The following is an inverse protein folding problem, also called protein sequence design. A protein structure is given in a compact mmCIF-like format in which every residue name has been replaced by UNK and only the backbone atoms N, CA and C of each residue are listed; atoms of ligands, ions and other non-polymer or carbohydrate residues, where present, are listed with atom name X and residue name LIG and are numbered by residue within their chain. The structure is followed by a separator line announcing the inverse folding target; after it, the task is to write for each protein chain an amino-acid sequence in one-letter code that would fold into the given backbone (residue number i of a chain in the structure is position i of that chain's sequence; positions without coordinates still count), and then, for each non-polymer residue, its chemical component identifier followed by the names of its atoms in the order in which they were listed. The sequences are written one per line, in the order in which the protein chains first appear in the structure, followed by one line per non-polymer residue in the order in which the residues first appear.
data_IF_201602067991
#
_entry.id   IF_201602067991
#
_cell.length_a   1.000
_cell.length_b   1.000
_cell.length_c   1.000
_cell.angle_alpha   90.00
_cell.angle_beta   90.00
_cell.angle_gamma   90.00
#
_symmetry.space_group_name_H-M   'P 1'
#
loop_
_entity.id
_entity.type
_entity.pdbx_description
1 polymer ?
#
# COMPACT_ATOMS: atom_id res chain seq x y z
N UNK A 1 -8.33 42.49 -2.14
CA UNK A 1 -8.14 40.98 -2.56
C UNK A 1 -8.99 40.23 -1.27
N UNK A 2 -7.88 40.11 -0.25
CA UNK A 2 -8.51 38.82 0.93
C UNK A 2 -9.99 39.15 1.40
N UNK A 3 -9.89 40.54 2.10
CA UNK A 3 -11.14 41.07 2.55
C UNK A 3 -12.45 40.93 1.34
N UNK A 4 -12.37 41.13 0.42
CA UNK A 4 -13.46 41.01 -0.79
C UNK A 4 -13.77 39.69 -1.05
N UNK A 5 -12.43 38.85 -1.03
CA UNK A 5 -13.15 36.99 -0.90
C UNK A 5 -13.70 36.76 0.32
N UNK A 6 -13.59 36.75 1.36
CA UNK A 6 -14.30 36.90 2.76
C UNK A 6 -15.69 37.34 2.61
N UNK A 7 -15.48 38.39 1.97
CA UNK A 7 -16.68 39.40 2.02
C UNK A 7 -17.74 38.50 1.10
N UNK A 8 -17.28 37.85 0.00
CA UNK A 8 -18.15 37.51 -1.30
C UNK A 8 -17.99 35.65 -1.35
N UNK A 9 -17.76 35.27 -0.07
CA UNK A 9 -17.28 33.59 0.44
C UNK A 9 -18.39 32.95 -0.24
N UNK A 10 -19.63 33.50 0.11
CA UNK A 10 -20.86 32.58 0.27
C UNK A 10 -21.51 32.11 -1.50
N UNK A 11 -21.03 33.12 -2.20
CA UNK A 11 -20.79 33.09 -3.84
C UNK A 11 -19.97 31.62 -3.79
N UNK A 12 -19.22 31.24 -3.32
CA UNK A 12 -18.52 30.32 -3.50
C UNK A 12 -19.10 28.57 -2.79
N UNK A 13 -20.57 28.58 -2.51
CA UNK A 13 -20.50 27.56 -1.98
C UNK A 13 -21.78 26.87 -2.39
N UNK A 14 -21.97 25.39 -2.66
CA UNK A 14 -22.64 25.04 -3.61
C UNK A 14 -23.38 23.54 -3.23
N UNK A 15 -24.68 22.84 -3.42
CA UNK A 15 -24.76 21.59 -3.19
C UNK A 15 -23.82 20.84 -3.44
N UNK A 16 -22.44 21.15 -4.44
CA UNK A 16 -21.62 20.06 -4.93
C UNK A 16 -20.71 19.84 -4.04
N UNK A 17 -20.81 21.22 -3.39
CA UNK A 17 -18.91 21.43 -2.04
C UNK A 17 -19.04 19.97 -0.98
N UNK A 18 -20.21 20.05 -0.83
CA UNK A 18 -20.28 18.75 0.28
C UNK A 18 -19.43 17.07 -0.45
N UNK A 19 -19.75 16.92 -1.27
CA UNK A 19 -18.62 16.06 -2.05
C UNK A 19 -17.80 15.92 -2.04
N UNK A 20 -16.68 16.85 -2.21
CA UNK A 20 -15.41 16.82 -1.92
C UNK A 20 -14.44 16.53 -0.27
N UNK A 21 -15.70 17.09 0.61
CA UNK A 21 -15.81 16.74 2.01
C UNK A 21 -15.47 15.27 2.21
N UNK A 22 -16.88 14.69 1.42
CA UNK A 22 -17.46 13.17 2.22
C UNK A 22 -17.29 12.81 1.46
N UNK A 23 -17.08 12.23 0.09
CA UNK A 23 -16.48 11.44 -0.84
C UNK A 23 -14.79 11.23 -0.10
N UNK A 24 -14.72 12.07 -0.21
CA UNK A 24 -12.78 11.81 0.20
C UNK A 24 -12.46 11.54 1.61
N UNK A 25 -13.35 11.87 2.67
CA UNK A 25 -13.10 11.27 4.18
C UNK A 25 -13.55 10.36 4.40
N UNK A 26 -14.53 9.66 3.70
CA UNK A 26 -15.04 8.36 3.75
C UNK A 26 -14.21 7.52 3.23
N UNK A 27 -13.79 7.79 1.76
CA UNK A 27 -12.74 6.47 0.88
C UNK A 27 -11.75 6.37 1.85
N UNK A 28 -10.66 7.44 2.67
CA UNK A 28 -10.25 7.75 3.62
C UNK A 28 -10.27 6.55 4.35
N UNK A 29 -11.19 6.77 5.65
CA UNK A 29 -11.96 6.29 6.87
C UNK A 29 -11.72 4.44 6.10
N UNK A 30 -12.52 4.38 4.82
CA UNK A 30 -13.02 2.43 4.28
C UNK A 30 -11.09 2.31 4.43
N UNK A 31 -10.03 2.96 3.58
CA UNK A 31 -8.86 3.00 3.55
C UNK A 31 -7.83 2.49 4.52
N UNK A 32 -8.75 3.03 5.55
CA UNK A 32 -7.70 3.18 7.15
C UNK A 32 -6.72 1.71 7.34
N UNK A 33 -7.43 0.75 7.33
CA UNK A 33 -7.50 -0.68 7.33
C UNK A 33 -7.23 -1.07 6.30
N UNK A 34 -5.32 -1.66 6.14
CA UNK A 34 -5.17 -1.95 4.96
C UNK A 34 -3.94 -3.15 4.93
N UNK A 35 -3.89 -4.32 4.76
CA UNK A 35 -2.99 -5.14 4.76
C UNK A 35 -1.79 -4.63 4.20
N UNK A 36 -1.95 -3.82 3.04
CA UNK A 36 -0.70 -3.17 2.37
C UNK A 36 -0.02 -1.90 3.20
N UNK A 37 -0.24 -1.78 4.42
CA UNK A 37 0.22 -1.08 5.44
C UNK A 37 1.42 -1.88 6.00
N UNK A 38 3.30 -1.29 5.58
CA UNK A 38 4.33 -1.98 6.15
C UNK A 38 4.07 -2.51 8.12
N UNK A 39 3.42 -1.41 8.83
CA UNK A 39 3.32 -1.69 10.11
C UNK A 39 2.23 -2.96 10.14
N UNK A 40 1.50 -3.24 9.31
CA UNK A 40 0.46 -4.90 9.47
C UNK A 40 1.67 -5.88 8.53
N UNK A 41 2.80 -5.60 8.07
CA UNK A 41 3.37 -6.39 7.36
C UNK A 41 4.93 -6.81 7.31
N UNK A 42 5.41 -7.13 8.40
CA UNK A 42 6.34 -7.15 8.83
C UNK A 42 7.38 -7.69 7.92
N UNK A 43 9.24 -7.07 7.67
CA UNK A 43 9.82 -7.91 6.64
C UNK A 43 10.48 -8.79 8.03
N UNK A 44 11.23 -9.71 7.66
CA UNK A 44 12.38 -10.46 8.59
C UNK A 44 13.64 -9.04 8.37
N UNK A 45 14.25 -9.45 9.98
CA UNK A 45 15.18 -8.36 10.28
C UNK A 45 16.73 -8.92 9.16
N UNK A 46 16.63 -10.49 8.88
CA UNK A 46 17.89 -10.69 7.85
C UNK A 46 17.23 -10.16 6.30
N UNK A 47 17.99 -9.90 5.44
CA UNK A 47 17.99 -9.41 4.28
C UNK A 47 17.94 -10.65 3.58
N UNK A 48 16.83 -10.88 2.58
CA UNK A 48 16.32 -11.89 1.66
C UNK A 48 17.67 -12.59 1.05
N UNK A 49 18.18 -13.70 1.03
CA UNK A 49 19.45 -14.33 0.56
C UNK A 49 19.13 -14.87 -1.39
N UNK A 50 20.02 -14.79 -2.37
CA UNK A 50 19.32 -15.81 -3.66
C UNK A 50 19.43 -17.05 -2.90
N UNK A 51 20.33 -17.59 -2.24
CA UNK A 51 20.32 -19.11 -2.17
C UNK A 51 18.97 -19.28 -1.55
N UNK A 52 17.73 -18.75 -0.95
CA UNK A 52 16.83 -19.55 -0.49
C UNK A 52 16.02 -19.53 -1.45
N UNK A 53 15.90 -18.81 -2.84
CA UNK A 53 14.88 -18.82 -3.89
C UNK A 53 15.14 -20.19 -4.56
N UNK A 54 16.54 -20.94 -4.85
CA UNK A 54 17.29 -22.18 -5.42
C UNK A 54 16.70 -23.34 -4.60
N UNK A 55 16.13 -24.08 -5.81
CA UNK A 55 16.01 -24.93 -5.69
C UNK A 55 16.57 -26.03 -6.87
N UNK A 56 16.99 -26.93 -6.56
CA UNK A 56 17.49 -28.26 -7.72
C UNK A 56 16.97 -29.54 -7.88
N UNK A 57 17.30 -29.93 -8.71
CA UNK A 57 16.62 -31.24 -9.12
C UNK A 57 18.24 -32.44 -9.43
N UNK A 58 18.85 -33.10 -8.22
CA UNK A 58 19.51 -33.32 -8.75
C UNK A 58 19.69 -34.70 -9.65
N UNK A 59 20.69 -35.46 -10.60
CA UNK A 59 20.59 -36.00 -11.53
C UNK A 59 19.62 -37.53 -11.25
N UNK A 60 20.16 -38.01 -9.98
CA UNK A 60 19.55 -38.99 -9.44
C UNK A 60 17.84 -38.96 -9.81
N UNK A 61 17.20 -38.27 -9.44
CA UNK A 61 15.50 -37.59 -9.61
C UNK A 61 15.55 -37.72 -10.77
N UNK A 62 16.55 -38.13 -12.25
CA UNK A 62 15.92 -38.19 -13.03
C UNK A 62 15.91 -39.80 -13.94
N UNK A 63 16.50 -40.83 -12.92
CA UNK A 63 16.27 -42.07 -12.96
C UNK A 63 15.07 -42.86 -13.30
N UNK A 64 14.46 -43.25 -14.17
CA UNK A 64 13.37 -43.70 -14.65
C UNK A 64 13.02 -45.10 -13.37
N UNK A 65 14.01 -45.28 -12.96
CA UNK A 65 14.35 -46.89 -12.39
C UNK A 65 13.76 -46.77 -10.86
N UNK A 66 14.16 -45.12 -10.23
CA UNK A 66 13.69 -44.62 -8.76
C UNK A 66 12.09 -44.55 -9.42
N UNK A 67 11.35 -44.70 -10.01
CA UNK A 67 9.80 -44.43 -10.10
C UNK A 67 8.83 -45.57 -9.26
N UNK A 68 8.45 -45.26 -8.05
CA UNK A 68 7.59 -46.19 -7.86
C UNK A 68 7.80 -47.22 -7.22
N UNK A 69 9.34 -46.23 -6.51
CA UNK A 69 9.77 -47.57 -4.90
C UNK A 69 8.69 -47.17 -3.66
N UNK A 70 8.23 -47.66 -2.62
CA UNK A 70 8.29 -47.99 -1.37
C UNK A 70 8.39 -47.13 -0.82
N UNK A 71 10.00 -46.12 -0.96
CA UNK A 71 10.92 -45.29 -0.20
C UNK A 71 10.49 -44.27 -0.39
N UNK A 72 11.06 -42.54 -0.04
CA UNK A 72 10.76 -41.18 -0.23
C UNK A 72 11.43 -41.18 -1.38
N UNK A 73 11.90 -41.56 -2.28
CA UNK A 73 12.29 -41.20 -3.77
C UNK A 73 11.08 -41.41 -4.40
N UNK A 74 10.96 -39.48 -5.11
CA UNK A 74 10.09 -39.15 -5.64
C UNK A 74 10.47 -38.58 -7.11
N UNK A 75 10.19 -38.88 -8.29
CA UNK A 75 10.38 -38.42 -9.94
C UNK A 75 10.53 -36.98 -9.46
N UNK A 76 11.90 -36.08 -10.13
CA UNK A 76 12.34 -34.91 -10.58
C UNK A 76 12.02 -34.21 -9.16
N UNK A 77 12.05 -34.84 -7.92
CA UNK A 77 11.87 -33.62 -6.68
C UNK A 77 12.92 -33.03 -6.52
N UNK A 78 12.27 -31.80 -6.86
CA UNK A 78 13.65 -30.37 -6.56
C UNK A 78 13.90 -30.67 -4.91
N UNK A 79 14.85 -30.25 -4.53
CA UNK A 79 15.32 -30.25 -3.28
C UNK A 79 16.18 -28.41 -3.08
N UNK A 80 16.16 -27.76 -1.54
CA UNK A 80 16.55 -26.79 -1.49
C UNK A 80 18.60 -26.40 -1.98
N UNK A 81 19.23 -25.61 -3.06
CA UNK A 81 20.38 -25.67 -2.93
C UNK A 81 20.59 -25.23 -1.44
N UNK A 82 21.36 -25.83 -0.84
CA UNK A 82 22.20 -25.49 0.22
C UNK A 82 23.89 -24.89 0.03
N UNK A 83 24.65 -24.94 -1.02
CA UNK A 83 25.39 -23.97 -1.48
C UNK A 83 25.37 -22.80 -2.93
N UNK A 84 26.33 -22.34 -2.85
CA UNK A 84 26.84 -21.70 -4.50
C UNK A 84 28.05 -22.31 -5.15
N UNK A 85 29.27 -22.54 -3.89
CA UNK A 85 30.86 -23.11 -4.18
C UNK A 85 30.41 -24.27 -5.00
N UNK A 86 31.70 -24.71 -5.59
CA UNK A 86 31.15 -26.32 -6.36
C UNK A 86 31.01 -26.08 -7.34
N UNK A 87 30.61 -25.29 -8.25
CA UNK A 87 29.54 -25.51 -9.15
C UNK A 87 29.28 -24.37 -10.44
N UNK A 88 29.73 -25.06 -11.35
CA UNK A 88 29.63 -23.43 -12.82
C UNK A 88 27.64 -24.41 -13.11
N UNK A 89 27.24 -23.27 -13.80
CA UNK A 89 25.69 -23.10 -13.94
C UNK A 89 26.42 -22.80 -15.88
N UNK A 90 25.43 -23.47 -16.34
CA UNK A 90 24.91 -23.21 -17.98
C UNK A 90 23.49 -23.05 -18.01
N UNK A 91 22.81 -21.78 -18.66
CA UNK A 91 21.43 -21.93 -18.94
C UNK A 91 20.88 -22.97 -19.78
N UNK A 92 19.60 -23.42 -19.09
CA UNK A 92 19.19 -24.21 -20.41
C UNK A 92 18.45 -23.29 -21.33
N UNK A 93 18.44 -23.39 -22.74
CA UNK A 93 17.90 -22.61 -23.85
C UNK A 93 16.64 -22.87 -23.74
N UNK A 94 16.24 -21.45 -23.80
CA UNK A 94 14.60 -20.79 -24.00
C UNK A 94 14.05 -21.05 -22.28
N UNK A 95 15.26 -21.90 -21.39
CA UNK A 95 14.51 -21.78 -20.27
C UNK A 95 14.14 -20.57 -19.68
N UNK A 96 13.49 -20.70 -18.36
CA UNK A 96 12.78 -19.34 -17.85
C UNK A 96 13.49 -19.28 -16.56
N UNK A 97 15.01 -18.97 -15.36
CA UNK A 97 15.34 -19.34 -14.24
C UNK A 97 15.53 -21.16 -14.16
N UNK A 98 15.89 -21.31 -15.26
CA UNK A 98 16.79 -22.97 -15.06
C UNK A 98 18.04 -22.82 -15.62
N UNK A 99 18.58 -23.51 -14.99
CA UNK A 99 20.48 -23.82 -15.34
C UNK A 99 20.73 -25.29 -15.28
N UNK A 100 21.45 -25.54 -16.00
CA UNK A 100 22.21 -26.93 -15.99
C UNK A 100 23.38 -26.72 -14.57
N UNK A 101 23.70 -27.59 -14.20
CA UNK A 101 24.57 -27.65 -12.68
C UNK A 101 25.68 -28.43 -13.08
N UNK A 102 27.15 -27.97 -12.55
CA UNK A 102 28.07 -28.51 -13.23
C UNK A 102 29.19 -28.73 -11.86
N UNK A 103 29.41 -29.95 -11.34
CA UNK A 103 30.47 -30.15 -10.15
C UNK A 103 32.06 -29.96 -10.35
N UNK A 104 32.55 -29.37 -10.35
CA UNK A 104 34.22 -28.65 -10.41
C UNK A 104 34.81 -28.69 -8.74
N UNK A 105 34.87 -27.55 -8.34
CA UNK A 105 36.20 -27.42 -7.19
C UNK A 105 35.45 -26.08 -6.23
N UNK A 106 35.71 -25.80 -4.83
CA UNK A 106 35.31 -25.33 -3.91
C UNK A 106 35.52 -24.02 -4.15
N UNK A 107 36.26 -23.61 -5.28
CA UNK A 107 36.98 -22.18 -5.83
C UNK A 107 35.96 -21.53 -6.89
N UNK A 108 34.90 -22.39 -7.44
CA UNK A 108 34.20 -22.08 -8.34
C UNK A 108 32.52 -21.40 -7.26
N UNK A 109 31.76 -20.19 -7.41
CA UNK A 109 31.19 -19.99 -6.91
C UNK A 109 30.38 -19.04 -8.13
N UNK A 110 28.96 -19.71 -8.51
CA UNK A 110 28.31 -19.15 -9.85
C UNK A 110 27.02 -18.40 -8.90
N UNK A 111 27.24 -17.71 -7.73
CA UNK A 111 26.59 -16.38 -7.08
C UNK A 111 27.45 -15.50 -6.78
N UNK A 112 27.19 -14.45 -7.53
CA UNK A 112 28.00 -13.27 -6.89
C UNK A 112 26.72 -12.01 -7.13
N UNK A 113 26.97 -11.48 -5.88
CA UNK A 113 26.20 -10.53 -5.32
C UNK A 113 24.53 -10.39 -5.45
N UNK A 114 24.18 -11.98 -4.96
CA UNK A 114 22.86 -12.25 -5.30
C UNK A 114 22.49 -12.36 -7.16
N UNK A 115 23.25 -12.28 -7.84
CA UNK A 115 22.96 -13.08 -8.83
C UNK A 115 24.09 -14.07 -9.63
N UNK A 116 23.03 -15.10 -10.47
CA UNK A 116 24.12 -16.01 -11.13
C UNK A 116 24.71 -15.54 -12.28
N UNK A 117 26.27 -16.25 -12.16
CA UNK A 117 27.32 -15.91 -13.25
C UNK A 117 27.05 -17.54 -13.91
N UNK A 118 27.01 -17.56 -15.23
CA UNK A 118 26.91 -18.57 -16.32
C UNK A 118 28.09 -18.71 -16.98
N UNK A 119 28.55 -20.11 -16.69
CA UNK A 119 30.00 -20.50 -17.30
C UNK A 119 29.80 -20.76 -18.23
N UNK A 120 30.86 -21.23 -19.43
CA UNK A 120 31.12 -21.99 -20.57
C UNK A 120 31.62 -23.14 -20.09
N UNK A 121 30.63 -23.97 -20.95
CA UNK A 121 31.17 -25.12 -20.00
C UNK A 121 31.21 -26.04 -21.52
N UNK A 122 32.73 -26.82 -21.55
CA UNK A 122 33.59 -27.99 -22.34
C UNK A 122 32.41 -29.21 -22.55
N UNK A 123 33.00 -29.81 -23.96
CA UNK A 123 32.93 -31.42 -23.70
C UNK A 123 32.97 -32.17 -23.11
N UNK A 124 33.64 -31.58 -22.38
CA UNK A 124 34.07 -32.72 -20.85
C UNK A 124 33.29 -32.48 -20.04
N UNK A 125 33.30 -31.48 -19.47
CA UNK A 125 32.33 -31.27 -18.25
C UNK A 125 31.01 -31.54 -18.98
N UNK A 126 30.20 -31.30 -19.98
CA UNK A 126 29.62 -31.46 -20.03
C UNK A 126 28.81 -33.20 -20.18
N UNK A 127 29.63 -34.11 -20.26
CA UNK A 127 29.84 -35.46 -20.63
C UNK A 127 29.93 -36.04 -18.69
N UNK A 128 30.65 -35.58 -18.09
CA UNK A 128 30.73 -36.08 -16.31
C UNK A 128 30.52 -35.46 -15.97
N UNK A 129 30.40 -33.65 -15.45
CA UNK A 129 30.32 -32.67 -14.44
C UNK A 129 28.83 -32.95 -14.20
N UNK A 130 27.92 -32.73 -15.60
CA UNK A 130 26.41 -32.51 -14.88
C UNK A 130 25.99 -33.28 -13.79
N UNK A 131 25.40 -32.36 -13.06
CA UNK A 131 24.74 -32.95 -11.55
C UNK A 131 23.49 -33.23 -11.49
N UNK A 132 22.48 -32.21 -12.17
CA UNK A 132 21.52 -31.94 -12.28
C UNK A 132 20.31 -30.44 -12.84
N UNK A 133 19.18 -29.85 -12.54
CA UNK A 133 18.90 -28.84 -12.94
C UNK A 133 18.74 -27.91 -11.33
N UNK A 134 18.84 -26.89 -12.06
CA UNK A 134 18.80 -26.04 -10.99
C UNK A 134 17.62 -24.79 -11.10
N UNK A 135 16.60 -24.24 -10.42
CA UNK A 135 15.42 -23.43 -10.83
C UNK A 135 15.67 -22.30 -9.86
N UNK A 136 15.61 -21.23 -10.45
CA UNK A 136 15.71 -20.30 -9.02
C UNK A 136 14.62 -18.94 -9.61
N UNK A 137 14.17 -18.76 -9.01
CA UNK A 137 13.09 -17.42 -8.30
C UNK A 137 13.41 -15.88 -8.46
N UNK A 138 14.47 -15.55 -8.92
CA UNK A 138 14.94 -14.63 -9.64
C UNK A 138 14.33 -13.04 -9.04
N UNK A 139 12.36 -13.14 -10.08
CA UNK A 139 11.42 -12.38 -9.97
C UNK A 139 11.11 -12.63 -8.05
N UNK A 140 11.26 -13.23 -7.40
CA UNK A 140 10.58 -13.43 -6.25
C UNK A 140 11.82 -12.76 -5.66
N UNK A 141 13.29 -13.15 -5.54
CA UNK A 141 14.40 -12.68 -4.88
C UNK A 141 14.33 -11.39 -5.15
N UNK A 142 14.13 -10.85 -6.32
CA UNK A 142 14.02 -8.93 -6.61
C UNK A 142 12.81 -8.28 -5.78
N UNK A 143 11.87 -9.09 -5.65
CA UNK A 143 10.64 -8.62 -5.56
C UNK A 143 11.04 -8.43 -3.44
N UNK A 144 11.14 -9.60 -3.04
CA UNK A 144 11.65 -9.45 -1.72
C UNK A 144 12.55 -8.41 -1.00
N UNK A 145 13.54 -8.04 -2.29
CA UNK A 145 15.05 -7.06 -1.70
C UNK A 145 14.21 -5.72 -1.63
N UNK A 146 13.72 -5.97 -2.88
CA UNK A 146 12.64 -4.23 -2.42
C UNK A 146 11.90 -4.06 -1.22
N UNK A 147 11.40 -5.02 -1.36
CA UNK A 147 10.46 -4.68 -0.23
C UNK A 147 10.80 -5.07 1.05
N UNK A 148 12.06 -5.53 1.53
CA UNK A 148 12.57 -5.25 2.59
C UNK A 148 13.53 -4.21 3.12
N UNK A 149 13.94 -3.51 1.75
CA UNK A 149 14.40 -2.39 1.81
C UNK A 149 13.94 -1.32 2.00
N UNK A 150 12.79 -1.28 1.28
CA UNK A 150 11.21 -0.32 1.46
C UNK A 150 11.05 -0.53 2.96
N UNK A 151 10.61 -1.78 3.47
CA UNK A 151 10.30 -1.49 4.80
C UNK A 151 11.11 -1.42 6.17
N UNK A 152 12.40 -1.10 6.08
CA UNK A 152 13.54 -1.03 7.07
C UNK A 152 14.22 0.48 6.81
N UNK A 153 13.83 0.97 5.29
CA UNK A 153 14.07 2.07 5.05
C UNK A 153 13.17 3.13 6.14
N UNK A 154 12.21 2.61 5.76
CA UNK A 154 10.46 3.08 6.37
C UNK A 154 10.97 3.32 8.13
N UNK A 155 11.52 1.84 8.64
CA UNK A 155 11.56 1.70 9.81
C UNK A 155 12.53 2.93 10.49
N UNK A 156 13.71 2.73 9.82
CA UNK A 156 15.06 4.32 10.33
C UNK A 156 14.23 5.22 10.08
N UNK A 157 13.12 6.01 8.96
CA UNK A 157 13.04 7.21 8.85
C UNK A 157 11.69 7.70 9.67
N UNK A 158 11.19 6.59 9.94
CA UNK A 158 9.62 6.96 10.86
C UNK A 158 9.97 7.82 11.95
N UNK A 159 8.95 8.60 12.11
CA UNK A 159 8.88 9.60 13.67
C UNK A 159 8.37 8.09 14.83
N UNK A 160 9.28 8.16 15.46
CA UNK A 160 9.02 7.16 16.71
C UNK A 160 7.69 7.69 17.44
N UNK A 161 7.75 8.49 17.94
CA UNK A 161 6.60 9.28 18.56
C UNK A 161 5.34 9.15 18.56
N UNK A 162 5.29 9.12 16.94
CA UNK A 162 3.72 9.07 16.25
C UNK A 162 3.16 7.87 16.30
N UNK A 163 3.76 6.77 17.03
CA UNK A 163 3.51 4.90 17.09
C UNK A 163 3.41 4.80 17.89
N UNK A 164 3.74 5.12 18.78
CA UNK A 164 3.51 4.26 20.94
C UNK A 164 2.47 3.56 21.04
N UNK A 165 1.17 4.36 20.64
CA UNK A 165 0.10 3.61 20.76
C UNK A 165 -0.28 2.71 19.78
N UNK A 166 0.42 2.57 18.30
CA UNK A 166 0.32 1.61 17.17
C UNK A 166 0.99 0.57 17.17
N UNK A 167 2.14 0.66 17.97
CA UNK A 167 3.35 -0.38 18.01
C UNK A 167 3.04 -1.63 19.33
N UNK A 168 2.19 -1.44 19.83
CA UNK A 168 1.40 -2.29 21.29
C UNK A 168 0.37 -2.62 20.42
N UNK A 169 -0.50 -3.08 19.71
CA UNK A 169 -1.15 -3.81 19.12
C UNK A 169 -2.38 -3.14 19.23
N UNK A 170 -2.78 -2.34 19.73
CA UNK A 170 -3.72 -1.50 20.58
C UNK A 170 -4.85 -0.73 19.53
N UNK A 171 -4.13 -0.26 18.10
CA UNK A 171 -4.92 0.39 16.99
C UNK A 171 -3.93 -0.08 15.71
N UNK A 172 -5.10 -0.70 14.76
CA UNK A 172 -4.47 -0.58 13.44
C UNK A 172 -4.77 0.14 12.18
N UNK A 173 -4.95 2.05 12.68
CA UNK A 173 -5.51 2.78 11.93
C UNK A 173 -4.64 3.81 12.67
N UNK A 174 -4.14 5.10 11.30
CA UNK A 174 -3.91 6.01 11.96
C UNK A 174 -5.24 6.86 12.53
N UNK A 175 -5.01 7.16 14.01
CA UNK A 175 -5.97 7.36 14.55
C UNK A 175 -6.43 9.38 14.13
N UNK A 176 -5.01 10.14 14.23
CA UNK A 176 -5.13 11.83 13.70
C UNK A 176 -5.70 11.85 12.06
N UNK A 177 -5.40 10.75 11.78
CA UNK A 177 -6.11 10.73 9.91
C UNK A 177 -7.66 10.48 10.25
N UNK A 178 -8.08 9.82 11.02
CA UNK A 178 -9.75 9.01 11.07
C UNK A 178 -10.56 10.33 12.02
N UNK A 179 -9.45 11.06 13.53
CA UNK A 179 -10.11 12.59 13.17
C UNK A 179 -10.88 13.24 12.27
N UNK A 180 -9.68 13.95 11.68
CA UNK A 180 -9.75 14.67 10.18
C UNK A 180 -10.40 14.23 9.27
N UNK A 181 -10.73 13.34 9.11
CA UNK A 181 -11.89 12.39 8.23
C UNK A 181 -13.34 12.88 9.13
N UNK A 182 -13.53 12.20 9.88
CA UNK A 182 -14.93 12.28 10.81
C UNK A 182 -15.27 13.95 10.81
N UNK A 183 -14.20 14.96 10.96
CA UNK A 183 -14.09 16.46 11.20
C UNK A 183 -14.62 17.11 9.07
N UNK A 184 -14.52 16.12 8.40
CA UNK A 184 -14.55 16.55 7.53
C UNK A 184 -16.05 16.38 7.09
N UNK A 185 -16.56 15.21 7.54
CA UNK A 185 -17.98 14.56 7.49
C UNK A 185 -18.69 15.65 8.26
N UNK A 186 -18.44 16.01 9.47
CA UNK A 186 -18.81 17.28 10.50
C UNK A 186 -19.14 17.98 8.91
N UNK A 187 -17.96 19.04 8.46
CA UNK A 187 -18.08 19.64 8.05
C UNK A 187 -18.76 20.06 6.71
N UNK A 188 -19.14 18.45 5.90
CA UNK A 188 -19.93 18.67 4.68
C UNK A 188 -21.84 18.31 5.53
N UNK A 189 -21.84 18.01 6.28
CA UNK A 189 -22.85 17.90 7.09
C UNK A 189 -23.63 19.41 7.28
N UNK A 190 -22.47 20.19 7.95
CA UNK A 190 -22.74 21.73 8.44
C UNK A 190 -23.05 22.16 6.94
N UNK A 191 -21.85 22.48 5.72
CA UNK A 191 -22.62 23.17 4.49
C UNK A 191 -24.27 22.69 4.18
N UNK A 192 -24.60 21.30 4.32
CA UNK A 192 -25.82 21.48 3.79
C UNK A 192 -26.95 21.58 4.92
N UNK A 193 -26.55 21.92 6.01
CA UNK A 193 -27.56 22.56 7.30
C UNK A 193 -28.02 24.02 7.36
N UNK A 194 -26.33 24.19 7.52
CA UNK A 194 -26.27 26.05 7.67
C UNK A 194 -25.96 26.63 6.77
N UNK A 195 -25.22 26.10 5.31
CA UNK A 195 -24.37 26.79 4.36
C UNK A 195 -23.05 27.36 4.49
N UNK A 196 -22.76 27.12 5.59
CA UNK A 196 -21.18 26.91 5.54
C UNK A 196 -20.37 26.25 6.28
N UNK A 197 -19.12 25.59 5.86
CA UNK A 197 -18.13 24.85 6.47
C UNK A 197 -18.07 24.86 8.08
N UNK A 198 -18.06 23.31 8.90
CA UNK A 198 -17.94 23.45 9.92
C UNK A 198 -16.17 23.89 10.87
N UNK A 199 -16.07 24.98 10.88
CA UNK A 199 -14.57 25.51 10.73
C UNK A 199 -14.29 25.54 12.02
N UNK A 200 -15.07 25.88 13.15
CA UNK A 200 -15.11 25.04 14.87
C UNK A 200 -15.87 24.45 15.14
N UNK A 201 -15.52 23.47 15.61
CA UNK A 201 -16.21 22.37 15.96
C UNK A 201 -16.88 22.62 17.56
N UNK A 202 -17.88 22.60 17.91
CA UNK A 202 -18.38 22.37 19.42
C UNK A 202 -18.02 21.76 20.49
N UNK A 203 -18.05 22.13 21.65
CA UNK A 203 -17.55 21.09 22.78
C UNK A 203 -17.50 19.68 22.37
N UNK A 204 -18.63 19.05 22.36
CA UNK A 204 -18.98 17.81 22.46
C UNK A 204 -18.38 17.12 21.02
N UNK A 205 -18.47 17.95 19.65
CA UNK A 205 -17.54 17.03 18.72
C UNK A 205 -16.44 16.80 18.92
N UNK A 206 -15.93 18.51 19.91
CA UNK A 206 -14.26 18.65 20.18
C UNK A 206 -14.26 17.19 20.88
N UNK A 207 -14.40 17.46 22.10
CA UNK A 207 -14.02 15.57 22.92
C UNK A 207 -14.25 14.48 22.38
N UNK A 208 -15.08 14.14 21.01
CA UNK A 208 -15.53 13.24 21.10
C UNK A 208 -14.16 13.36 19.22
N UNK A 209 -13.85 14.09 19.15
CA UNK A 209 -12.38 14.09 17.61
C UNK A 209 -11.81 13.79 18.91
N UNK A 210 -11.30 14.08 20.06
CA UNK A 210 -10.18 13.74 20.77
C UNK A 210 -10.61 12.51 21.09
N UNK A 211 -11.41 11.86 21.68
CA UNK A 211 -11.28 10.52 21.98
C UNK A 211 -10.81 9.39 20.50
N UNK A 212 -11.27 9.42 19.46
CA UNK A 212 -10.69 9.29 18.39
C UNK A 212 -9.26 9.47 18.16
N UNK A 213 -8.93 10.51 18.23
CA UNK A 213 -7.61 10.67 18.16
C UNK A 213 -6.81 9.88 19.26
N UNK A 214 -6.85 9.68 20.83
CA UNK A 214 -6.82 9.06 21.67
C UNK A 214 -6.73 7.35 21.23
N UNK A 215 -7.55 7.38 20.49
CA UNK A 215 -7.26 5.66 19.92
C UNK A 215 -8.54 4.72 20.73
N UNK A 216 -9.96 5.75 21.43
CA UNK A 216 -10.80 5.14 22.24
C UNK A 216 -11.58 4.35 21.42
N UNK A 217 -11.55 4.16 20.09
CA UNK A 217 -12.13 3.76 19.28
C UNK A 217 -11.70 2.54 18.28
N UNK A 218 -12.57 1.51 18.12
CA UNK A 218 -11.99 0.69 17.05
C UNK A 218 -12.06 1.03 15.55
N UNK A 219 -11.22 0.92 14.38
CA UNK A 219 -11.57 0.75 12.74
C UNK A 219 -13.22 1.11 12.48
N UNK A 220 -13.81 -0.25 13.00
CA UNK A 220 -14.60 -0.84 12.90
C UNK A 220 -16.49 0.39 13.29
N UNK A 221 -16.13 0.78 14.93
CA UNK A 221 -16.72 1.88 15.30
C UNK A 221 -16.63 3.07 14.57
N UNK A 222 -15.62 3.15 14.44
CA UNK A 222 -15.36 4.57 13.40
C UNK A 222 -16.00 4.71 12.14
N UNK A 223 -16.00 3.64 11.37
CA UNK A 223 -16.59 3.26 9.88
C UNK A 223 -17.87 3.33 9.86
N UNK A 224 -18.61 2.55 11.18
CA UNK A 224 -20.07 2.90 11.28
C UNK A 224 -20.28 3.91 11.77
N UNK A 225 -19.41 5.20 12.65
CA UNK A 225 -20.14 6.29 12.34
C UNK A 225 -20.29 7.28 11.55
N UNK A 226 -18.92 6.81 10.51
CA UNK A 226 -18.95 7.49 9.21
C UNK A 226 -19.77 6.71 7.76
N UNK A 227 -20.36 5.84 8.04
CA UNK A 227 -21.59 5.59 7.61
C UNK A 227 -22.52 5.92 7.44
N UNK A 228 -23.44 6.16 9.11
CA UNK A 228 -24.16 7.05 9.72
C UNK A 228 -24.23 8.28 9.18
N UNK A 229 -22.79 9.15 9.62
CA UNK A 229 -23.14 10.38 9.18
C UNK A 229 -23.07 10.49 7.74
N UNK A 230 -22.50 9.88 6.72
CA UNK A 230 -22.76 9.70 5.17
C UNK A 230 -23.99 9.83 4.78
N UNK A 231 -25.01 8.69 5.67
CA UNK A 231 -26.41 8.30 5.33
C UNK A 231 -27.31 9.58 5.79
N UNK A 232 -26.78 10.04 6.82
CA UNK A 232 -27.32 11.68 7.23
C UNK A 232 -27.57 12.33 6.27
N UNK A 233 -26.36 12.88 5.80
CA UNK A 233 -25.26 13.89 4.87
C UNK A 233 -26.26 13.39 3.77
N UNK A 234 -26.38 12.02 3.06
CA UNK A 234 -27.47 11.98 2.11
C UNK A 234 -28.65 12.22 2.01
N UNK A 235 -29.09 11.95 2.75
CA UNK A 235 -30.90 12.48 3.43
C UNK A 235 -30.69 14.26 3.24
N UNK A 236 -29.80 14.97 4.06
CA UNK A 236 -30.10 16.14 4.10
C UNK A 236 -29.88 17.04 2.62
N UNK A 237 -29.25 16.62 2.10
CA UNK A 237 -28.98 16.69 0.40
C UNK A 237 -30.28 16.58 -0.05
N UNK A 238 -30.39 15.19 -0.31
CA UNK A 238 -31.87 14.89 -1.00
C UNK A 238 -33.33 15.95 -0.24
N UNK A 239 -33.05 16.12 0.46
CA UNK A 239 -34.42 17.57 1.28
C UNK A 239 -34.12 18.37 0.78
N UNK A 240 -32.87 18.73 0.84
CA UNK A 240 -32.21 20.28 0.24
C UNK A 240 -32.53 20.61 -1.33
N UNK A 241 -32.25 19.32 -2.44
CA UNK A 241 -32.31 19.57 -3.66
C UNK A 241 -34.36 19.23 -3.78
N UNK A 242 -35.12 19.28 -2.80
CA UNK A 242 -36.28 19.39 -3.10
C UNK A 242 -36.92 20.40 -2.19
N UNK A 243 -36.51 20.89 -1.49
CA UNK A 243 -36.67 22.48 -1.02
C UNK A 243 -36.89 23.37 -2.07
N UNK A 244 -37.93 24.03 -1.81
CA UNK A 244 -38.38 25.07 -2.77
C UNK A 244 -37.21 26.67 -2.65
N UNK A 245 -36.71 26.44 -1.21
CA UNK A 245 -35.86 27.51 -0.56
C UNK A 245 -34.55 26.95 -0.30
N UNK A 246 -33.58 26.56 -1.06
CA UNK A 246 -32.65 25.91 -0.52
C UNK A 246 -31.72 26.98 -0.12
N UNK A 247 -31.35 26.55 1.19
CA UNK A 247 -30.02 27.54 2.29
C UNK A 247 -28.86 27.35 1.40
N UNK A 248 -28.17 26.51 0.29
CA UNK A 248 -27.31 27.03 -0.85
C UNK A 248 -27.76 26.57 -2.26
N UNK A 249 -27.25 27.01 -3.53
CA UNK A 249 -27.95 26.71 -4.78
C UNK A 249 -27.47 25.48 -4.95
N UNK A 250 -27.68 24.84 -5.90
CA UNK A 250 -27.27 23.71 -6.18
C UNK A 250 -26.24 23.83 -7.14
N UNK A 251 -25.73 24.74 -8.30
CA UNK A 251 -24.67 25.38 -8.38
C UNK A 251 -23.90 26.57 -8.41
N UNK A 252 -22.81 27.10 -8.12
CA UNK A 252 -22.32 28.21 -8.13
C UNK A 252 -22.89 29.23 -8.89
N UNK A 253 -22.77 30.19 -9.01
CA UNK A 253 -23.47 31.40 -10.05
C UNK A 253 -22.19 32.43 -10.62
N UNK A 254 -21.83 31.21 -11.91
CA UNK A 254 -20.56 31.48 -12.57
C UNK A 254 -20.32 33.14 -13.03
N UNK A 255 -21.54 33.72 -13.42
CA UNK A 255 -21.92 35.01 -13.95
C UNK A 255 -21.32 35.89 -12.73
N UNK A 256 -21.84 36.14 -11.69
CA UNK A 256 -21.61 36.49 -10.98
C UNK A 256 -19.83 36.30 -10.04
N UNK A 257 -19.58 35.55 -9.93
CA UNK A 257 -18.07 35.04 -9.93
C UNK A 257 -17.19 35.62 -10.65
N UNK A 258 -17.42 35.74 -12.14
CA UNK A 258 -17.31 36.68 -13.19
C UNK A 258 -16.88 37.59 -12.98
N UNK A 259 -18.12 38.40 -12.42
CA UNK A 259 -17.93 40.02 -11.94
C UNK A 259 -16.76 40.31 -11.29
N UNK A 260 -17.11 39.35 -10.07
CA UNK A 260 -16.43 39.39 -8.61
C UNK A 260 -14.65 39.34 -9.36
N UNK A 261 -13.68 38.37 -10.20
CA UNK A 261 -12.74 38.09 -10.52
C UNK A 261 -12.81 39.88 -11.02
N UNK A 262 -13.14 40.15 -12.53
CA UNK A 262 -12.88 41.52 -12.77
C UNK A 262 -12.70 42.64 -12.13
N UNK A 263 -13.87 42.61 -11.28
CA UNK A 263 -13.63 43.82 -10.34
C UNK A 263 -12.23 43.33 -9.09
N UNK A 264 -11.57 42.25 -9.00
CA UNK A 264 -10.42 41.90 -8.31
C UNK A 264 -9.46 42.57 -9.43
N UNK A 265 -9.53 42.14 -10.47
CA UNK A 265 -8.04 42.47 -11.36
C UNK A 265 -8.31 43.70 -11.85
N UNK A 266 -9.04 44.59 -12.04
CA UNK A 266 -9.07 46.27 -11.88
C UNK A 266 -9.00 46.73 -11.17
N UNK A 267 -9.02 46.41 -9.95
CA UNK A 267 -8.53 47.06 -8.44
C UNK A 267 -6.91 46.83 -8.43
N UNK A 268 -6.98 45.71 -8.49
CA UNK A 268 -5.16 45.33 -8.76
C UNK A 268 -4.13 45.61 -9.92
N UNK A 269 -4.56 46.08 -10.43
CA UNK A 269 -3.75 46.47 -12.01
C UNK A 269 -3.29 48.23 -12.04
#
# INVERSE_FOLDING_TARGET
MAKKLIANRDMFISQKCYHSFANYAFAQIKKAKGQNKWINNPKPKDQPKAIDYMYWIPKEGFDYFSWGRDDDSFACRPVKMESSKGYKLSRVEHGFGVYRVYEIDETFDFLRSGKIECSSISKEEERKNFVGLLSFNEVKYDQDCKDWKNYWGWMKNRNEHRWTKQESGELDYDAKNMLHCIRLLYSALSILTTGKPNVYVNDTQREHLLKIRNGEFSHEEILKEAEELVAKIDKTKKDLEESENPIIPKEVNRPKLLELYNELMDEFS
#
